data_IF_262931585210
#
_entry.id   IF_262931585210
#
_cell.length_a   1.000
_cell.length_b   1.000
_cell.length_c   1.000
_cell.angle_alpha   90.00
_cell.angle_beta   90.00
_cell.angle_gamma   90.00
#
_symmetry.space_group_name_H-M   'P 1'
#
loop_
_entity.id
_entity.type
_entity.pdbx_description
1 polymer ?
#
# COMPACT_ATOMS: atom_id res chain seq x y z
N UNK A 1 48.54 7.03 -53.10
CA UNK A 1 47.38 7.34 -52.29
C UNK A 1 46.77 6.34 -52.72
N UNK A 2 46.68 5.43 -52.29
CA UNK A 2 45.67 3.66 -52.03
C UNK A 2 44.84 3.92 -50.75
N UNK A 3 43.20 4.20 -51.44
CA UNK A 3 41.77 4.08 -50.21
C UNK A 3 42.33 2.90 -49.58
N UNK A 4 42.26 3.00 -48.14
CA UNK A 4 41.90 1.65 -47.63
C UNK A 4 40.07 1.89 -47.53
N UNK A 5 39.43 0.87 -48.24
CA UNK A 5 38.14 0.57 -47.99
C UNK A 5 38.14 0.59 -46.82
N UNK A 6 36.63 1.41 -46.33
CA UNK A 6 36.08 0.81 -44.73
C UNK A 6 35.35 -0.32 -44.73
N UNK A 7 36.18 -1.33 -43.99
CA UNK A 7 35.49 -2.89 -43.27
C UNK A 7 34.33 -2.12 -42.76
N UNK A 8 33.49 -3.03 -43.69
CA UNK A 8 31.74 -2.87 -43.55
C UNK A 8 31.31 -3.89 -42.49
N UNK A 9 31.79 -3.25 -41.16
CA UNK A 9 31.40 -4.43 -39.84
C UNK A 9 30.19 -4.59 -40.17
N UNK A 10 29.75 -5.71 -40.07
CA UNK A 10 28.41 -6.63 -41.08
C UNK A 10 27.67 -6.07 -39.49
N UNK A 11 26.58 -5.52 -39.78
CA UNK A 11 25.53 -5.39 -38.27
C UNK A 11 24.66 -6.56 -37.95
N UNK A 12 24.88 -6.84 -36.92
CA UNK A 12 24.12 -8.27 -35.97
C UNK A 12 23.76 -7.49 -35.65
N UNK A 13 22.19 -8.05 -35.78
CA UNK A 13 20.75 -6.98 -35.28
C UNK A 13 20.61 -7.64 -33.66
N UNK A 14 21.52 -8.57 -33.25
CA UNK A 14 21.02 -9.63 -32.02
C UNK A 14 21.19 -8.58 -30.93
N UNK A 15 22.82 -8.63 -30.56
CA UNK A 15 23.32 -7.22 -29.83
C UNK A 15 22.33 -6.16 -29.36
N UNK A 16 22.19 -5.58 -30.27
CA UNK A 16 21.14 -4.39 -30.58
C UNK A 16 19.54 -3.99 -29.98
N UNK A 17 19.22 -5.37 -30.67
CA UNK A 17 17.71 -5.89 -29.87
C UNK A 17 17.66 -6.16 -28.33
N UNK A 18 18.78 -7.10 -28.09
CA UNK A 18 19.01 -7.20 -26.79
C UNK A 18 19.06 -5.94 -25.71
N UNK A 19 19.68 -4.99 -26.59
CA UNK A 19 20.24 -3.45 -25.74
C UNK A 19 18.88 -3.04 -25.23
N UNK A 20 17.98 -2.61 -26.50
CA UNK A 20 16.85 -1.97 -26.64
C UNK A 20 15.78 -2.89 -25.77
N UNK A 21 15.73 -4.00 -25.71
CA UNK A 21 14.79 -4.55 -24.72
C UNK A 21 15.45 -4.16 -23.40
N UNK A 22 16.59 -4.55 -23.25
CA UNK A 22 17.09 -4.16 -21.70
C UNK A 22 16.40 -2.89 -21.85
N UNK A 23 17.07 -1.45 -22.24
CA UNK A 23 16.57 -0.28 -22.04
C UNK A 23 15.62 0.25 -21.79
N UNK A 24 14.66 -0.39 -22.56
CA UNK A 24 12.90 -0.76 -22.14
C UNK A 24 12.28 -1.03 -20.91
N UNK A 25 12.86 -2.63 -20.50
CA UNK A 25 12.95 -2.86 -19.18
C UNK A 25 12.96 -2.00 -18.09
N UNK A 26 14.37 -1.35 -18.37
CA UNK A 26 14.93 -0.31 -16.89
C UNK A 26 14.23 0.83 -16.89
N UNK A 27 13.99 1.14 -18.55
CA UNK A 27 12.39 2.44 -17.93
C UNK A 27 11.69 2.26 -17.61
N UNK A 28 11.14 0.95 -17.38
CA UNK A 28 9.56 0.72 -17.15
C UNK A 28 9.57 0.51 -15.81
N UNK A 29 10.81 -0.07 -15.00
CA UNK A 29 11.20 -0.27 -13.51
C UNK A 29 11.71 1.06 -12.95
N UNK A 30 12.40 1.73 -13.81
CA UNK A 30 12.07 3.25 -13.14
C UNK A 30 10.88 3.78 -13.06
N UNK A 31 10.17 4.24 -14.23
CA UNK A 31 8.86 4.80 -14.18
C UNK A 31 7.67 4.18 -13.06
N UNK A 32 7.81 2.25 -12.43
CA UNK A 32 6.84 1.79 -11.52
C UNK A 32 7.68 2.43 -10.14
N UNK A 33 9.38 2.66 -10.50
CA UNK A 33 9.75 3.56 -9.01
C UNK A 33 9.21 4.67 -8.89
N UNK A 34 9.00 5.30 -9.83
CA UNK A 34 8.77 7.03 -9.81
C UNK A 34 7.22 7.35 -9.59
N UNK A 35 6.53 6.06 -9.62
CA UNK A 35 5.00 6.73 -9.08
C UNK A 35 4.97 6.21 -7.65
N UNK A 36 4.42 7.48 -7.12
CA UNK A 36 4.53 7.50 -5.58
C UNK A 36 3.82 6.71 -5.26
N UNK A 37 4.14 5.89 -4.32
CA UNK A 37 3.73 4.74 -3.57
C UNK A 37 2.35 5.75 -2.40
N UNK A 38 1.46 5.64 -2.77
CA UNK A 38 0.24 5.52 -1.89
C UNK A 38 0.17 5.81 -0.56
N UNK A 39 0.69 6.24 0.53
CA UNK A 39 0.96 6.51 2.03
C UNK A 39 -0.49 6.65 2.23
N UNK A 40 -0.88 6.06 3.67
CA UNK A 40 -2.03 6.30 4.68
C UNK A 40 -2.44 8.04 4.63
N UNK A 41 -1.10 8.71 4.33
CA UNK A 41 -1.54 10.34 4.55
C UNK A 41 -1.73 10.82 3.17
N UNK A 42 -2.14 10.01 2.07
CA UNK A 42 -2.99 10.60 1.19
C UNK A 42 -4.13 9.82 0.50
N UNK A 43 -5.28 9.56 1.30
CA UNK A 43 -5.90 9.34 1.23
C UNK A 43 -6.88 10.35 1.99
N UNK A 44 -6.54 10.95 3.13
CA UNK A 44 -7.01 12.07 3.89
C UNK A 44 -7.18 13.55 3.06
N UNK A 45 -8.30 13.42 2.31
CA UNK A 45 -7.74 14.83 1.84
C UNK A 45 -7.80 16.18 2.50
N UNK A 46 -6.88 16.76 3.16
CA UNK A 46 -6.23 18.11 4.28
C UNK A 46 -6.97 19.46 3.82
N UNK A 47 -8.02 19.14 3.75
CA UNK A 47 -9.55 20.51 3.21
C UNK A 47 -9.59 21.38 4.57
N UNK A 48 -9.21 20.60 5.66
CA UNK A 48 -9.66 20.98 7.00
C UNK A 48 -8.16 20.59 7.96
N UNK A 49 -7.07 22.03 7.68
CA UNK A 49 -5.53 21.14 8.32
C UNK A 49 -6.03 21.29 9.85
N UNK A 50 -6.82 22.29 10.47
CA UNK A 50 -7.67 22.10 11.52
C UNK A 50 -8.27 21.05 12.15
N UNK A 51 -9.04 20.07 11.80
CA UNK A 51 -9.51 19.41 12.02
C UNK A 51 -8.73 17.64 12.01
N UNK A 52 -7.86 17.64 11.53
CA UNK A 52 -7.04 16.58 11.97
C UNK A 52 -6.08 16.76 12.95
N UNK A 53 -5.67 18.08 13.59
CA UNK A 53 -4.89 18.22 14.94
C UNK A 53 -5.76 18.47 15.95
N UNK A 54 -7.45 17.86 15.76
CA UNK A 54 -7.50 18.32 16.95
C UNK A 54 -8.32 16.75 17.54
N UNK A 55 -7.82 15.83 16.90
CA UNK A 55 -8.01 14.41 17.16
C UNK A 55 -9.63 14.31 17.31
N UNK A 56 -9.91 12.86 17.58
CA UNK A 56 -11.47 12.56 17.72
C UNK A 56 -11.47 12.33 19.11
N UNK A 57 -11.84 13.56 19.63
CA UNK A 57 -12.85 14.00 21.21
C UNK A 57 -14.09 13.69 21.08
N UNK A 58 -14.68 12.10 21.43
CA UNK A 58 -15.96 11.76 21.46
C UNK A 58 -16.66 12.48 22.00
N UNK A 59 -17.77 12.90 22.28
CA UNK A 59 -18.65 14.01 22.75
C UNK A 59 -18.86 13.28 24.12
N UNK A 60 -19.02 11.94 24.66
CA UNK A 60 -18.87 11.21 25.59
C UNK A 60 -18.05 10.55 25.93
N UNK A 61 -17.18 10.94 27.10
CA UNK A 61 -16.08 10.69 27.67
C UNK A 61 -16.63 8.86 28.07
N UNK A 62 -16.65 7.87 26.96
CA UNK A 62 -17.01 6.63 27.57
C UNK A 62 -15.40 5.73 26.99
N UNK A 63 -15.46 5.49 28.53
CA UNK A 63 -14.51 4.92 28.55
C UNK A 63 -14.60 3.34 27.72
N UNK A 64 -14.40 3.15 26.84
CA UNK A 64 -14.55 1.86 26.48
C UNK A 64 -13.61 1.02 26.49
N UNK A 65 -13.49 0.24 27.69
CA UNK A 65 -12.90 -0.96 28.07
C UNK A 65 -12.84 -1.85 26.78
N UNK A 66 -11.66 -2.10 26.06
CA UNK A 66 -11.04 -3.23 25.22
C UNK A 66 -10.81 -4.55 25.87
N UNK A 67 -11.57 -5.18 26.00
CA UNK A 67 -11.19 -6.25 26.50
C UNK A 67 -10.10 -6.84 26.16
N UNK A 68 -9.09 -7.52 27.34
CA UNK A 68 -7.82 -7.50 26.49
C UNK A 68 -7.60 -8.80 25.59
N UNK A 69 -8.55 -9.63 25.37
CA UNK A 69 -9.05 -10.49 24.29
C UNK A 69 -9.21 -9.91 22.78
N UNK A 70 -9.67 -9.20 22.84
CA UNK A 70 -10.15 -8.11 21.60
C UNK A 70 -9.02 -7.49 21.37
N UNK A 71 -8.29 -6.64 22.25
CA UNK A 71 -6.90 -6.23 21.87
C UNK A 71 -5.55 -7.43 21.31
N UNK A 72 -5.60 -8.60 21.98
CA UNK A 72 -4.89 -9.42 21.26
C UNK A 72 -4.74 -9.93 19.82
N UNK A 73 -6.90 -9.88 19.78
CA UNK A 73 -6.34 -10.26 18.04
C UNK A 73 -6.59 -9.05 17.53
N UNK A 74 -6.90 -8.26 17.52
CA UNK A 74 -6.21 -6.45 16.82
C UNK A 74 -4.99 -6.53 16.93
N UNK A 75 -3.83 -7.07 17.60
CA UNK A 75 -2.55 -6.64 17.70
C UNK A 75 -2.02 -7.73 16.72
N UNK A 76 -2.85 -9.19 16.90
CA UNK A 76 -2.11 -10.29 16.18
C UNK A 76 -2.82 -10.01 14.41
N UNK A 77 -3.40 -9.14 14.08
CA UNK A 77 -4.07 -8.89 12.77
C UNK A 77 -3.71 -7.01 12.07
N UNK A 78 -3.02 -7.01 12.48
CA UNK A 78 -2.28 -5.91 12.24
C UNK A 78 -2.22 -5.47 10.62
N UNK A 79 -3.07 -4.85 10.15
CA UNK A 79 -2.95 -4.18 8.40
C UNK A 79 -1.40 -3.78 8.51
N UNK A 80 -0.77 -4.82 7.33
CA UNK A 80 0.72 -3.89 7.43
C UNK A 80 1.00 -3.75 6.13
N UNK A 81 -0.43 -2.72 5.27
CA UNK A 81 -0.20 -2.10 4.10
C UNK A 81 0.23 -2.90 2.83
N UNK A 82 0.26 -3.84 2.41
CA UNK A 82 0.78 -4.93 1.43
C UNK A 82 -0.11 -4.65 0.44
N UNK A 83 0.24 -4.47 -0.56
CA UNK A 83 -0.69 -4.50 -2.40
C UNK A 83 -1.11 -6.34 -2.19
N UNK A 84 -0.24 -6.98 -1.46
CA UNK A 84 -0.82 -8.27 -1.99
C UNK A 84 -1.92 -8.80 -0.81
N UNK A 85 -2.13 -7.91 -0.18
CA UNK A 85 -3.56 -8.21 0.30
C UNK A 85 -4.67 -7.50 0.32
N UNK A 86 -5.81 -8.51 0.20
CA UNK A 86 -7.33 -7.80 -0.15
C UNK A 86 -8.05 -7.09 0.95
N UNK A 87 -8.22 -5.40 0.87
CA UNK A 87 -8.67 -4.91 2.02
C UNK A 87 -9.93 -5.09 2.41
N UNK A 88 -10.76 -6.11 1.82
CA UNK A 88 -11.94 -6.52 2.53
C UNK A 88 -11.92 -7.43 3.35
N UNK A 89 -10.49 -8.90 2.49
CA UNK A 89 -10.54 -9.20 4.06
C UNK A 89 -9.84 -9.10 5.14
N UNK A 90 -9.12 -7.88 5.26
CA UNK A 90 -8.81 -7.03 6.50
C UNK A 90 -10.08 -6.56 7.19
N UNK A 91 -10.89 -6.29 6.79
CA UNK A 91 -12.16 -5.45 7.30
C UNK A 91 -13.57 -6.70 7.79
N UNK A 92 -12.92 -7.93 7.09
CA UNK A 92 -14.05 -8.90 7.74
C UNK A 92 -13.48 -9.89 9.29
N UNK A 93 -11.90 -9.71 8.99
CA UNK A 93 -11.17 -10.30 10.06
C UNK A 93 -11.44 -9.39 10.97
N UNK A 94 -11.48 -8.00 10.96
CA UNK A 94 -11.38 -7.13 11.79
C UNK A 94 -13.26 -6.78 12.57
N UNK A 95 -14.08 -7.36 11.75
CA UNK A 95 -15.57 -7.33 12.38
C UNK A 95 -15.55 -8.60 13.25
N UNK A 96 -15.07 -9.85 12.81
CA UNK A 96 -14.77 -11.22 13.56
C UNK A 96 -14.32 -11.18 14.71
N UNK A 97 -13.86 -10.23 14.67
CA UNK A 97 -12.85 -10.03 15.89
C UNK A 97 -13.38 -9.28 17.27
N UNK A 98 -13.83 -8.11 17.04
CA UNK A 98 -15.17 -7.13 17.33
C UNK A 98 -16.23 -8.37 17.76
N UNK A 99 -16.74 -9.51 17.11
CA UNK A 99 -17.52 -10.24 17.68
C UNK A 99 -17.37 -10.99 18.98
N UNK A 100 -16.19 -11.17 19.01
CA UNK A 100 -15.63 -11.68 20.22
C UNK A 100 -16.30 -11.67 21.56
N UNK A 101 -16.65 -10.13 21.74
CA UNK A 101 -17.48 -9.42 22.27
C UNK A 101 -18.76 -9.80 22.46
N UNK A 102 -19.11 -10.90 23.07
CA UNK A 102 -20.82 -11.10 23.10
C UNK A 102 -21.56 -9.59 23.82
N UNK A 103 -22.18 -9.12 22.99
CA UNK A 103 -23.11 -7.80 24.16
C UNK A 103 -23.72 -8.90 25.02
N UNK A 104 -23.55 -8.00 26.11
CA UNK A 104 -23.92 -9.18 27.39
C UNK A 104 -25.89 -9.32 26.64
N UNK A 105 -27.03 -10.22 27.17
CA UNK A 105 -28.15 -10.54 26.79
C UNK A 105 -28.36 -9.35 28.07
N UNK A 106 -29.05 -7.83 27.94
CA UNK A 106 -29.61 -7.14 29.03
C UNK A 106 -29.69 -5.74 28.46
N UNK A 107 -28.87 -5.08 27.23
CA UNK A 107 -28.90 -3.50 27.33
C UNK A 107 -29.85 -4.09 25.70
N UNK A 108 -31.13 -3.17 26.06
CA UNK A 108 -32.28 -3.04 25.25
C UNK A 108 -31.59 -1.34 24.95
N UNK A 109 -32.12 -0.86 23.98
CA UNK A 109 -31.76 0.26 22.98
C UNK A 109 -32.72 1.84 24.17
#
# INVERSE_FOLDING_TARGET
MQETDPEIVKYDPEPERTLRKNLRAKKNIEAMAAEPRRTMGDYCKRSDTEQISLGFQPADLVNFDIKGNVLAGLHENQFDGRANRDPWDHLTQFSETCQIQKVPEGITE
#
